data_IF_106756284001
#
_entry.id   IF_106756284001
#
_cell.length_a   1.000
_cell.length_b   1.000
_cell.length_c   1.000
_cell.angle_alpha   90.00
_cell.angle_beta   90.00
_cell.angle_gamma   90.00
#
_symmetry.space_group_name_H-M   'P 1'
#
loop_
_entity.id
_entity.type
_entity.pdbx_description
1 polymer ?
#
# COMPACT_ATOMS: atom_id res chain seq x y z
N UNK A 1 -22.89 43.06 -17.45
CA UNK A 1 -22.51 42.60 -16.60
C UNK A 1 -23.15 41.11 -16.61
N UNK A 2 -22.62 40.13 -15.76
CA UNK A 2 -22.66 39.20 -15.06
C UNK A 2 -22.92 37.53 -16.18
N UNK A 3 -21.85 36.95 -16.28
CA UNK A 3 -21.18 35.46 -16.43
C UNK A 3 -21.63 34.74 -16.81
N UNK A 4 -21.07 34.28 -18.55
CA UNK A 4 -20.99 33.03 -18.41
C UNK A 4 -20.58 31.56 -17.44
N UNK A 5 -21.45 30.98 -17.15
CA UNK A 5 -21.37 29.89 -16.88
C UNK A 5 -20.55 28.74 -17.66
N UNK A 6 -19.44 28.87 -18.31
CA UNK A 6 -18.68 27.87 -19.02
C UNK A 6 -18.83 26.43 -18.15
N UNK A 7 -19.90 25.36 -18.73
CA UNK A 7 -19.17 24.04 -18.23
C UNK A 7 -18.47 23.89 -18.07
N UNK A 8 -17.30 24.15 -17.40
CA UNK A 8 -15.75 23.79 -17.04
C UNK A 8 -16.50 22.02 -17.04
N UNK A 9 -15.77 21.45 -18.62
CA UNK A 9 -15.47 20.03 -18.45
C UNK A 9 -14.69 19.47 -17.37
N UNK A 10 -14.94 18.59 -16.07
CA UNK A 10 -14.30 18.18 -15.56
C UNK A 10 -13.54 17.16 -16.04
N UNK A 11 -12.63 17.30 -16.60
CA UNK A 11 -11.73 16.93 -17.37
C UNK A 11 -10.29 17.29 -17.22
N UNK A 12 -9.32 17.39 -16.21
CA UNK A 12 -8.14 16.83 -17.23
C UNK A 12 -6.78 16.97 -15.41
N UNK A 13 -6.43 15.38 -15.47
CA UNK A 13 -4.63 15.54 -14.64
C UNK A 13 -5.26 15.40 -13.18
N UNK A 14 -5.60 14.26 -12.59
CA UNK A 14 -5.11 13.75 -11.51
C UNK A 14 -3.66 13.33 -11.92
N UNK A 15 -2.69 13.87 -11.87
CA UNK A 15 -1.63 13.12 -12.09
C UNK A 15 -1.49 11.81 -10.99
N UNK A 16 -1.26 11.04 -11.77
CA UNK A 16 -1.21 9.39 -11.42
C UNK A 16 -0.33 8.98 -10.22
N UNK A 17 0.51 10.37 -9.78
CA UNK A 17 2.16 10.26 -9.12
C UNK A 17 1.20 10.50 -7.59
N UNK A 18 1.09 9.66 -6.78
CA UNK A 18 1.23 8.56 -6.39
C UNK A 18 -0.29 8.02 -5.45
N UNK A 19 -1.36 7.28 -6.18
CA UNK A 19 -2.52 7.30 -5.13
C UNK A 19 -2.13 6.53 -4.01
N UNK A 20 -0.75 5.72 -4.05
CA UNK A 20 -0.77 4.79 -2.82
C UNK A 20 -0.28 6.31 -2.05
N UNK A 21 0.64 6.53 -1.92
CA UNK A 21 1.28 7.82 -0.92
C UNK A 21 0.18 8.65 -0.70
N UNK A 22 -0.62 9.20 -1.33
CA UNK A 22 -1.65 9.86 -0.96
C UNK A 22 -2.51 9.28 -0.13
N UNK A 23 -2.72 8.04 -0.09
CA UNK A 23 -4.12 7.26 0.60
C UNK A 23 -3.09 6.66 2.22
N UNK A 24 -1.55 6.72 1.95
CA UNK A 24 -1.13 6.54 2.89
C UNK A 24 -0.77 7.65 3.92
N UNK A 25 -0.75 8.90 3.31
CA UNK A 25 -0.75 10.10 4.22
C UNK A 25 -1.98 10.08 5.29
N UNK A 26 -3.22 9.68 4.27
CA UNK A 26 -4.35 10.20 4.79
C UNK A 26 -4.65 9.21 6.37
N UNK A 27 -3.86 7.90 5.86
CA UNK A 27 -3.93 6.64 7.03
C UNK A 27 -3.38 7.39 8.37
N UNK A 28 -2.72 8.17 8.33
CA UNK A 28 -2.08 8.43 9.40
C UNK A 28 -3.26 9.15 10.35
N UNK A 29 -4.06 9.81 10.07
CA UNK A 29 -5.10 11.10 10.63
C UNK A 29 -6.39 10.24 10.27
N UNK A 30 -6.56 8.81 10.04
CA UNK A 30 -7.66 8.38 9.77
C UNK A 30 -8.77 7.61 10.73
N UNK A 31 -9.44 7.67 11.34
CA UNK A 31 -10.21 6.67 12.38
C UNK A 31 -9.98 5.15 11.66
N UNK A 32 -9.73 3.64 12.34
CA UNK A 32 -10.27 2.52 12.38
C UNK A 32 -11.27 2.38 10.73
N UNK A 33 -12.53 3.13 10.77
CA UNK A 33 -12.77 2.71 9.74
C UNK A 33 -12.51 2.94 8.25
N UNK A 34 -12.04 4.28 8.07
CA UNK A 34 -11.66 5.02 7.27
C UNK A 34 -10.38 4.17 6.74
N UNK A 35 -9.24 4.23 8.07
CA UNK A 35 -8.32 3.28 7.58
C UNK A 35 -8.52 1.76 7.06
N UNK A 36 -9.39 0.75 7.04
CA UNK A 36 -9.38 -0.28 6.62
C UNK A 36 -10.70 -0.26 5.31
N UNK A 37 -11.13 0.99 4.82
CA UNK A 37 -11.42 1.63 3.45
C UNK A 37 -10.30 1.68 2.75
N UNK A 38 -9.29 2.76 3.43
CA UNK A 38 -7.93 2.77 2.42
C UNK A 38 -7.16 1.81 1.88
N UNK A 39 -7.19 0.61 2.68
CA UNK A 39 -6.36 -0.50 2.53
C UNK A 39 -7.18 -1.67 2.11
N UNK A 40 -8.63 -1.69 2.06
CA UNK A 40 -8.70 -2.51 0.59
C UNK A 40 -9.15 -1.40 -0.61
N UNK A 41 -9.18 -0.37 -0.22
CA UNK A 41 -8.50 0.27 -1.78
C UNK A 41 -7.39 -0.03 -2.42
N UNK A 42 -6.10 0.22 -1.73
CA UNK A 42 -5.22 -0.36 -1.79
C UNK A 42 -5.00 -1.81 -2.23
N UNK A 43 -5.43 -3.07 -1.87
CA UNK A 43 -5.74 -4.15 -1.96
C UNK A 43 -6.21 -4.41 -3.42
N UNK A 44 -7.51 -3.51 -3.76
CA UNK A 44 -7.82 -3.93 -4.63
C UNK A 44 -7.04 -3.26 -6.05
N UNK A 45 -5.87 -3.16 -5.57
CA UNK A 45 -5.07 -2.28 -7.17
C UNK A 45 -3.86 -3.82 -7.25
N UNK A 46 -3.74 -4.65 -6.48
CA UNK A 46 -3.60 -6.00 -6.56
C UNK A 46 -1.55 -5.57 -6.65
N UNK A 47 -1.40 -6.09 -7.85
CA UNK A 47 0.34 -6.36 -8.28
C UNK A 47 0.56 -4.92 -8.66
N UNK A 48 -0.12 -3.80 -8.85
CA UNK A 48 0.09 -2.68 -9.55
C UNK A 48 0.42 -1.67 -8.29
N UNK A 49 0.27 -1.92 -7.00
CA UNK A 49 0.45 -0.99 -6.02
C UNK A 49 1.68 -2.14 -5.41
N UNK A 50 2.22 -2.89 -5.37
CA UNK A 50 3.05 -3.82 -5.23
C UNK A 50 4.84 -3.12 -5.14
N UNK A 51 5.09 -2.33 -5.80
CA UNK A 51 6.52 -1.06 -5.70
C UNK A 51 6.23 -0.37 -4.80
N UNK A 52 5.18 -0.10 -5.18
CA UNK A 52 4.93 1.42 -4.07
C UNK A 52 4.73 0.91 -2.61
N UNK A 53 4.27 -0.14 -2.41
CA UNK A 53 4.16 -0.49 -0.89
C UNK A 53 5.43 -0.85 -0.41
N UNK A 54 6.71 -1.53 -1.08
CA UNK A 54 7.63 -2.18 -0.67
C UNK A 54 8.40 -0.55 -0.70
N UNK A 55 8.46 0.12 -1.37
CA UNK A 55 9.00 1.58 -1.08
C UNK A 55 8.73 2.08 0.23
N UNK A 56 7.51 2.03 0.52
CA UNK A 56 6.70 2.73 1.54
C UNK A 56 7.09 2.09 2.80
N UNK A 57 7.59 0.83 2.40
CA UNK A 57 7.53 -0.28 4.32
C UNK A 57 8.64 -0.35 4.66
N UNK A 58 9.61 0.14 4.33
CA UNK A 58 11.03 0.43 4.76
C UNK A 58 11.16 1.18 5.11
N UNK A 59 10.17 2.60 5.15
CA UNK A 59 10.55 3.96 5.96
C UNK A 59 9.23 4.28 6.57
N UNK A 60 8.30 3.69 6.04
CA UNK A 60 7.08 3.97 7.00
C UNK A 60 6.76 3.16 8.88
N UNK A 61 6.31 4.52 9.05
CA UNK A 61 6.48 3.73 11.10
C UNK A 61 4.93 3.92 11.40
N UNK A 62 4.78 3.50 12.73
CA UNK A 62 3.44 3.06 13.39
C UNK A 62 2.11 3.06 12.25
N UNK A 63 1.28 3.36 12.69
CA UNK A 63 -0.12 3.23 11.97
C UNK A 63 0.10 3.07 10.19
N UNK A 64 0.73 4.06 9.65
CA UNK A 64 1.18 3.77 7.90
C UNK A 64 2.33 2.60 7.82
N UNK A 65 3.06 1.86 8.54
CA UNK A 65 3.59 0.96 8.77
C UNK A 65 2.63 -0.64 8.55
N UNK A 66 1.63 -0.57 9.52
CA UNK A 66 0.54 -1.16 9.47
C UNK A 66 -0.07 -2.07 8.41
N UNK A 67 -0.85 -0.44 7.91
CA UNK A 67 -1.55 -0.68 6.99
C UNK A 67 -0.85 -1.02 5.36
N UNK A 68 0.32 -0.66 5.07
CA UNK A 68 1.06 -0.92 3.99
C UNK A 68 1.58 -2.43 3.99
N UNK A 69 2.29 -2.92 5.41
CA UNK A 69 2.20 -4.52 5.81
C UNK A 69 0.97 -5.62 5.57
N UNK A 70 0.02 -5.00 6.56
CA UNK A 70 -1.54 -5.46 6.03
C UNK A 70 -1.86 -5.74 4.74
N UNK A 71 -1.73 -4.71 3.97
CA UNK A 71 -1.60 -4.56 2.56
C UNK A 71 -1.10 -5.33 1.76
N UNK A 72 -0.09 -5.55 1.56
CA UNK A 72 1.04 -6.56 1.10
C UNK A 72 0.73 -8.40 1.51
N UNK A 73 0.26 -8.11 2.87
CA UNK A 73 0.09 -9.71 3.26
C UNK A 73 -0.90 -10.28 2.40
N UNK A 74 -2.41 -9.27 2.43
CA UNK A 74 -3.59 -9.30 1.70
C UNK A 74 -3.43 -9.62 0.33
N UNK A 75 -2.22 -9.21 -0.37
CA UNK A 75 -1.94 -8.80 -1.83
C UNK A 75 -1.50 -10.43 -1.97
N UNK A 76 -0.24 -10.80 -1.10
CA UNK A 76 0.15 -12.27 -0.74
C UNK A 76 1.62 -12.51 -1.88
N UNK A 77 1.58 -13.69 -2.41
CA UNK A 77 2.58 -13.75 -3.21
C UNK A 77 3.40 -12.86 -4.13
N UNK A 78 2.12 -12.29 -4.97
CA UNK A 78 2.74 -11.43 -6.16
C UNK A 78 3.82 -10.42 -5.58
N UNK A 79 3.74 -10.48 -3.99
CA UNK A 79 4.64 -9.46 -2.93
C UNK A 79 5.71 -9.67 -2.91
N UNK A 80 6.15 -11.58 -3.24
CA UNK A 80 6.99 -11.79 -2.61
C UNK A 80 8.32 -11.96 -3.56
N UNK A 81 8.81 -11.70 -4.84
CA UNK A 81 9.91 -11.08 -5.93
C UNK A 81 10.36 -9.80 -5.27
N UNK A 82 9.28 -9.07 -5.17
CA UNK A 82 9.65 -7.73 -4.69
C UNK A 82 10.24 -7.31 -3.41
N UNK A 83 9.43 -8.08 -2.41
CA UNK A 83 10.37 -8.29 -1.25
C UNK A 83 11.37 -8.41 -0.84
N UNK A 84 11.52 -9.66 -1.60
CA UNK A 84 12.68 -10.60 -1.84
C UNK A 84 14.37 -9.71 -2.33
N UNK A 85 13.66 -8.62 -3.00
CA UNK A 85 14.80 -8.02 -3.92
C UNK A 85 14.79 -7.41 -2.76
N UNK A 86 14.03 -6.12 -2.06
CA UNK A 86 14.37 -5.13 -1.10
C UNK A 86 15.44 -5.77 -0.04
N UNK A 87 15.09 -6.94 0.43
CA UNK A 87 16.15 -7.38 1.85
C UNK A 87 17.47 -7.93 1.23
N UNK A 88 17.89 -7.19 -0.09
CA UNK A 88 19.59 -7.50 -0.60
C UNK A 88 20.09 -6.47 -0.28
N UNK A 89 19.26 -4.83 0.31
CA UNK A 89 20.12 -4.26 0.84
C UNK A 89 20.22 -3.94 2.28
N UNK A 90 21.24 -3.71 2.64
CA UNK A 90 21.20 -3.36 4.09
C UNK A 90 20.12 -2.14 4.59
N UNK A 91 19.16 -2.64 5.52
CA UNK A 91 18.84 -1.51 6.02
C UNK A 91 18.14 -1.96 7.55
N UNK A 92 18.10 -1.26 8.44
CA UNK A 92 17.59 -1.41 9.64
C UNK A 92 16.30 -2.30 9.88
N UNK A 93 15.17 -1.38 9.00
CA UNK A 93 14.20 -2.19 9.17
C UNK A 93 14.21 -3.46 7.83
N UNK A 94 14.74 -3.89 7.60
CA UNK A 94 14.96 -5.54 7.33
C UNK A 94 13.55 -6.83 8.00
N UNK A 95 13.86 -6.25 9.58
CA UNK A 95 12.95 -7.36 9.98
C UNK A 95 11.17 -7.35 9.60
N UNK A 96 10.87 -5.79 9.44
CA UNK A 96 9.85 -6.06 9.12
C UNK A 96 9.45 -6.71 7.62
N UNK A 97 10.35 -6.34 6.54
CA UNK A 97 10.31 -6.88 5.20
C UNK A 97 10.50 -8.89 5.25
N UNK A 98 11.36 -9.12 6.20
CA UNK A 98 10.89 -10.60 6.91
C UNK A 98 9.86 -10.89 7.72
N UNK A 99 9.42 -10.18 8.41
CA UNK A 99 8.34 -10.50 9.00
C UNK A 99 6.53 -11.01 7.91
N UNK A 100 6.70 -10.14 6.85
CA UNK A 100 5.58 -9.94 5.40
C UNK A 100 6.27 -10.80 4.82
N UNK A 101 7.07 -11.22 4.64
CA UNK A 101 7.28 -12.39 3.50
C UNK A 101 6.78 -13.90 4.25
N UNK A 102 7.40 -13.91 5.64
CA UNK A 102 7.04 -15.05 6.45
C UNK A 102 5.33 -15.32 6.69
N UNK A 103 4.68 -13.95 6.86
CA UNK A 103 3.14 -14.08 6.76
C UNK A 103 2.51 -14.59 5.56
N UNK A 104 3.01 -13.86 4.25
CA UNK A 104 2.45 -14.61 3.25
C UNK A 104 2.88 -16.22 2.88
N UNK A 105 4.38 -16.38 3.61
CA UNK A 105 4.39 -18.21 3.20
C UNK A 105 3.36 -18.80 4.25
N UNK A 106 3.56 -18.61 5.71
CA UNK A 106 2.86 -18.87 6.22
C UNK A 106 1.03 -19.20 6.61
N UNK A 107 0.94 -18.54 6.33
CA UNK A 107 -0.69 -18.01 5.20
C UNK A 107 -1.58 -19.02 4.29
N UNK A 108 0.21 -19.67 3.71
CA UNK A 108 -0.36 -20.92 3.07
C UNK A 108 -0.01 -22.16 3.38
N UNK A 109 0.40 -22.25 4.17
CA UNK A 109 0.80 -23.71 5.18
C UNK A 109 -0.35 -24.20 5.96
N UNK A 110 -1.38 -23.02 6.38
CA UNK A 110 -2.42 -23.27 7.40
C UNK A 110 -3.51 -23.91 6.53
N UNK A 111 -3.62 -24.02 5.27
CA UNK A 111 -4.69 -24.92 4.40
C UNK A 111 -4.43 -26.25 3.69
N UNK A 112 -3.10 -26.13 4.06
CA UNK A 112 -2.71 -28.17 3.80
C UNK A 112 -3.34 -29.37 4.75
N UNK A 113 -4.15 -29.04 5.20
CA UNK A 113 -4.45 -30.25 6.47
C UNK A 113 -5.96 -30.25 6.43
#
# INVERSE_FOLDING_TARGET
>A
MQAAIENVQFSTTFNTVNTIDYLLKKVETSDAKLRNEIENKIVSLGQAAVSDLVRNLVDAQGVKRSVVAMSLIRIGRASLQALKNELLYDNENNWVIRYVINEIQGSNEALAV
#
